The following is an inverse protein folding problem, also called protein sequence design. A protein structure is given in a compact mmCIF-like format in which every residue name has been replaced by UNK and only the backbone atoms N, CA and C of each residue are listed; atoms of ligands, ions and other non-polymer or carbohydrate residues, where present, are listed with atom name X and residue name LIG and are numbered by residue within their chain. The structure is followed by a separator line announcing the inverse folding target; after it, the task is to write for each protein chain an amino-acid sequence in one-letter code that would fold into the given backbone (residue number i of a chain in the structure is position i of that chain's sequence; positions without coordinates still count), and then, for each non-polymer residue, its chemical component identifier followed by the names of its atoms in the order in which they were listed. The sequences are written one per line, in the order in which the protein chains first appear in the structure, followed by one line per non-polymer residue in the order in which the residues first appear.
data_IF_794235259522
#
_entry.id   IF_794235259522
#
_cell.length_a   1.000
_cell.length_b   1.000
_cell.length_c   1.000
_cell.angle_alpha   90.00
_cell.angle_beta   90.00
_cell.angle_gamma   90.00
#
_symmetry.space_group_name_H-M   'P 1'
#
loop_
_entity.id
_entity.type
_entity.pdbx_description
1 polymer ?
#
# COMPACT_ATOMS: atom_id res chain seq x y z
N UNK A 1 25.52 -11.57 -23.02
CA UNK A 1 26.25 -11.00 -23.77
C UNK A 1 27.83 -10.92 -23.84
N UNK A 2 28.46 -11.99 -23.24
CA UNK A 2 29.54 -12.21 -22.64
C UNK A 2 30.40 -13.38 -22.71
N UNK A 3 30.05 -14.38 -23.46
CA UNK A 3 30.79 -15.19 -23.75
C UNK A 3 31.74 -15.25 -24.87
N UNK A 4 31.29 -14.50 -25.98
CA UNK A 4 32.39 -14.32 -27.14
C UNK A 4 33.96 -13.35 -26.55
N UNK A 5 33.36 -12.35 -25.46
CA UNK A 5 34.17 -11.49 -25.16
C UNK A 5 35.04 -12.33 -24.11
N UNK A 6 34.78 -13.27 -23.17
CA UNK A 6 35.84 -13.95 -22.81
C UNK A 6 36.64 -14.82 -23.62
N UNK A 7 35.49 -15.42 -24.77
CA UNK A 7 36.37 -16.08 -26.15
C UNK A 7 37.68 -15.34 -26.60
N UNK A 8 37.01 -13.62 -27.00
CA UNK A 8 37.99 -12.91 -27.67
C UNK A 8 39.63 -12.80 -26.20
N UNK A 9 39.14 -12.22 -24.78
CA UNK A 9 39.64 -12.28 -24.07
C UNK A 9 41.25 -13.08 -23.64
N UNK A 10 40.58 -14.27 -23.31
CA UNK A 10 41.22 -15.56 -23.65
C UNK A 10 42.02 -16.00 -24.85
N UNK A 11 41.31 -15.59 -26.05
CA UNK A 11 42.23 -15.82 -27.09
C UNK A 11 43.02 -14.97 -27.45
N UNK A 12 43.14 -13.75 -27.29
CA UNK A 12 44.16 -12.40 -26.65
C UNK A 12 44.69 -12.69 -26.27
N UNK A 13 44.37 -13.28 -24.76
CA UNK A 13 45.70 -13.37 -23.71
C UNK A 13 46.57 -15.12 -24.47
N UNK A 14 45.92 -15.75 -24.89
CA UNK A 14 46.98 -17.01 -25.36
C UNK A 14 48.09 -16.40 -26.30
N UNK A 15 47.42 -15.76 -27.41
CA UNK A 15 48.51 -14.72 -28.33
C UNK A 15 49.70 -14.11 -27.37
N UNK A 16 49.16 -13.40 -26.71
CA UNK A 16 50.07 -12.09 -25.87
C UNK A 16 51.29 -13.15 -24.88
N UNK A 17 50.56 -14.57 -24.40
CA UNK A 17 51.09 -15.36 -23.47
C UNK A 17 52.09 -15.99 -24.55
N UNK A 18 51.87 -16.70 -25.68
CA UNK A 18 53.04 -17.08 -26.70
C UNK A 18 53.95 -16.50 -27.25
N UNK A 19 53.72 -14.93 -27.38
CA UNK A 19 54.85 -14.19 -27.12
C UNK A 19 55.84 -13.61 -25.84
N UNK A 20 54.42 -13.04 -24.96
CA UNK A 20 54.74 -12.69 -23.43
C UNK A 20 54.78 -13.69 -22.39
N UNK A 21 55.70 -13.83 -21.68
CA UNK A 21 55.48 -14.77 -20.49
C UNK A 21 55.25 -14.38 -19.03
N UNK A 22 54.22 -14.44 -18.57
CA UNK A 22 54.00 -14.37 -16.82
C UNK A 22 54.00 -13.07 -15.91
N UNK A 23 53.55 -12.32 -15.58
CA UNK A 23 53.08 -12.34 -14.37
C UNK A 23 51.85 -11.57 -13.44
N UNK A 24 51.43 -11.83 -12.49
CA UNK A 24 50.21 -11.37 -11.71
C UNK A 24 50.43 -11.21 -10.26
N UNK A 25 49.55 -10.13 -9.40
CA UNK A 25 49.10 -10.00 -8.50
C UNK A 25 47.81 -8.75 -7.45
N UNK A 26 46.81 -9.48 -7.56
CA UNK A 26 46.01 -9.13 -6.04
C UNK A 26 46.37 -7.67 -4.65
N UNK A 27 44.86 -6.98 -5.39
CA UNK A 27 43.73 -7.43 -4.11
C UNK A 27 44.46 -6.62 -2.62
N UNK A 28 43.42 -5.86 -2.11
CA UNK A 28 42.34 -5.67 -0.41
C UNK A 28 41.81 -4.78 0.06
N UNK A 29 40.62 -5.42 0.32
CA UNK A 29 39.58 -4.70 1.35
C UNK A 29 39.82 -4.25 2.57
N UNK A 30 38.79 -3.85 4.34
CA UNK A 30 38.82 -4.48 4.73
C UNK A 30 37.40 -3.28 5.48
N UNK A 31 36.66 -3.91 6.71
CA UNK A 31 35.36 -3.84 7.34
C UNK A 31 35.39 -3.11 8.82
N UNK A 32 35.00 -2.72 10.03
CA UNK A 32 33.30 -3.55 10.06
C UNK A 32 32.57 -2.49 10.96
N UNK A 33 31.31 -2.47 11.62
CA UNK A 33 30.46 -2.40 12.76
C UNK A 33 30.13 -1.06 13.10
N UNK A 34 29.34 -1.05 14.46
CA UNK A 34 28.42 -1.77 14.98
C UNK A 34 27.23 -0.88 16.14
N UNK A 35 26.28 -1.59 16.68
CA UNK A 35 25.17 -1.50 17.68
C UNK A 35 23.99 -0.49 18.42
N UNK A 36 23.72 -0.81 19.33
CA UNK A 36 21.93 -1.13 19.38
C UNK A 36 21.19 -0.38 20.45
N UNK A 37 20.10 -0.10 20.50
CA UNK A 37 18.46 -0.28 21.41
C UNK A 37 18.71 0.92 22.52
N UNK A 38 17.00 1.05 23.16
CA UNK A 38 15.99 0.45 23.33
C UNK A 38 14.86 1.20 24.10
N UNK A 39 13.78 0.12 23.77
CA UNK A 39 12.27 -0.24 25.05
C UNK A 39 11.23 1.05 24.96
N UNK A 40 10.31 0.78 25.62
CA UNK A 40 8.89 0.75 26.11
C UNK A 40 8.20 1.32 27.24
N UNK A 41 6.65 1.74 27.39
CA UNK A 41 5.78 1.53 28.36
C UNK A 41 4.19 2.13 27.64
N UNK A 42 3.41 2.39 28.95
CA UNK A 42 1.70 1.90 28.39
C UNK A 42 0.80 3.23 29.77
N UNK A 43 -0.60 2.67 29.52
CA UNK A 43 -1.52 4.01 30.14
C UNK A 43 -2.06 3.88 31.19
N UNK A 44 -3.14 4.40 31.92
CA UNK A 44 -4.16 4.15 32.67
C UNK A 44 -5.54 4.87 32.70
N UNK A 45 -6.74 4.70 33.39
CA UNK A 45 -8.01 5.35 33.43
C UNK A 45 -8.48 5.09 34.88
N UNK A 46 -9.99 5.92 34.79
CA UNK A 46 -10.37 6.04 36.58
C UNK A 46 -12.32 5.60 36.55
N UNK A 47 -12.71 5.64 37.95
CA UNK A 47 -14.07 5.51 37.63
C UNK A 47 -14.35 6.50 39.06
N UNK A 48 -15.49 6.64 39.42
CA UNK A 48 -16.07 7.87 40.85
C UNK A 48 -18.12 7.07 41.61
N UNK A 49 -17.99 7.04 42.82
CA UNK A 49 -19.23 7.01 43.54
C UNK A 49 -20.06 8.25 44.26
N UNK A 50 -21.48 8.12 44.53
CA UNK A 50 -21.69 9.30 45.26
C UNK A 50 -22.74 8.75 46.19
N UNK A 51 -23.12 9.70 46.86
CA UNK A 51 -23.82 9.97 48.43
C UNK A 51 -24.94 9.61 49.33
N UNK A 52 -25.42 9.20 50.12
CA UNK A 52 -26.41 9.05 51.16
C UNK A 52 -27.43 9.73 50.78
N UNK A 53 -27.52 11.10 50.98
CA UNK A 53 -28.16 11.92 51.30
C UNK A 53 -29.33 12.06 50.60
N UNK A 54 -29.35 11.60 49.03
CA UNK A 54 -30.10 11.98 48.05
C UNK A 54 -30.51 10.68 47.73
N UNK A 55 -30.78 9.49 48.22
CA UNK A 55 -31.43 8.77 48.74
C UNK A 55 -32.58 8.39 49.91
N UNK A 56 -32.75 9.90 50.44
CA UNK A 56 -33.29 10.14 51.09
C UNK A 56 -34.67 10.94 51.00
N UNK A 57 -34.48 12.06 50.28
CA UNK A 57 -35.33 12.99 49.35
C UNK A 57 -36.11 12.23 48.43
N UNK A 58 -35.98 11.14 47.85
CA UNK A 58 -36.04 10.35 46.60
C UNK A 58 -37.39 9.40 47.10
N UNK A 59 -37.21 9.13 48.68
CA UNK A 59 -38.27 8.53 49.11
C UNK A 59 -39.50 9.06 49.37
N UNK A 60 -39.62 10.18 49.98
CA UNK A 60 -40.55 11.46 50.54
C UNK A 60 -41.64 11.55 48.94
N UNK A 61 -41.05 11.88 47.86
CA UNK A 61 -42.29 11.90 46.51
C UNK A 61 -42.92 11.37 46.43
N UNK A 62 -42.32 9.60 46.39
CA UNK A 62 -43.21 8.29 45.90
C UNK A 62 -44.27 7.99 47.10
N UNK A 63 -44.00 8.45 47.93
CA UNK A 63 -45.04 8.02 49.26
C UNK A 63 -46.51 9.76 48.68
N UNK A 64 -45.71 10.72 48.65
CA UNK A 64 -46.98 11.78 48.02
C UNK A 64 -47.91 11.29 46.93
N UNK A 65 -46.63 11.03 45.76
CA UNK A 65 -47.38 10.67 44.64
C UNK A 65 -48.41 8.96 44.88
N UNK A 66 -48.18 8.58 45.98
CA UNK A 66 -48.85 7.51 45.88
C UNK A 66 -50.26 7.54 46.21
N UNK A 67 -50.52 8.89 47.45
CA UNK A 67 -51.76 9.45 47.79
C UNK A 67 -52.92 9.96 46.88
N UNK A 68 -52.07 10.03 45.85
CA UNK A 68 -52.72 11.04 44.80
C UNK A 68 -53.33 9.99 43.84
N UNK A 69 -52.37 8.30 43.48
CA UNK A 69 -52.69 7.46 42.88
C UNK A 69 -54.45 6.96 43.28
N UNK A 70 -54.25 6.95 44.84
CA UNK A 70 -55.40 6.74 45.33
C UNK A 70 -56.72 7.18 45.51
N UNK A 71 -56.63 8.54 45.29
CA UNK A 71 -57.60 9.55 45.23
C UNK A 71 -58.20 9.38 43.81
N UNK A 72 -57.54 9.17 42.82
CA UNK A 72 -58.25 8.33 41.17
C UNK A 72 -58.17 7.35 41.24
N UNK A 73 -57.87 6.34 42.40
CA UNK A 73 -58.45 4.92 42.12
C UNK A 73 -57.73 3.97 41.55
N UNK A 74 -56.37 4.34 41.59
CA UNK A 74 -55.15 3.36 40.87
C UNK A 74 -54.30 2.94 42.19
N UNK A 75 -54.28 2.12 41.76
CA UNK A 75 -53.23 1.17 42.77
C UNK A 75 -51.76 1.73 43.22
N UNK A 76 -50.98 1.82 43.95
CA UNK A 76 -49.27 3.00 44.25
C UNK A 76 -48.52 2.01 43.41
N UNK A 77 -47.74 2.74 43.55
CA UNK A 77 -46.32 2.60 42.53
C UNK A 77 -45.33 1.93 43.44
N UNK A 78 -44.86 1.02 43.29
CA UNK A 78 -43.80 -0.10 43.85
C UNK A 78 -42.61 0.26 43.16
N UNK A 79 -41.89 1.50 43.44
CA UNK A 79 -40.45 1.36 42.65
C UNK A 79 -39.01 0.71 42.93
N UNK A 80 -39.27 0.65 44.11
CA UNK A 80 -38.42 -0.29 45.33
C UNK A 80 -38.31 -2.03 45.10
N UNK A 81 -39.43 -2.33 44.72
CA UNK A 81 -39.81 -3.95 44.49
C UNK A 81 -39.22 -4.15 42.50
N UNK A 82 -38.57 -3.37 41.85
CA UNK A 82 -38.31 -3.30 40.53
C UNK A 82 -36.76 -3.03 40.34
N UNK A 83 -35.88 -3.71 39.39
CA UNK A 83 -34.58 -3.69 39.03
C UNK A 83 -34.35 -2.69 38.48
N UNK A 84 -33.21 -1.38 38.65
CA UNK A 84 -33.45 -0.30 37.86
C UNK A 84 -33.84 -0.54 36.63
N UNK A 85 -33.11 -1.26 35.58
CA UNK A 85 -33.66 -1.01 34.29
C UNK A 85 -35.33 -1.11 33.93
N UNK A 86 -35.58 -1.56 34.72
CA UNK A 86 -37.37 -1.79 34.39
C UNK A 86 -38.36 -1.17 35.07
N UNK A 87 -37.47 0.05 35.68
CA UNK A 87 -38.16 1.43 36.64
C UNK A 87 -38.94 2.60 35.65
N UNK A 88 -37.99 2.49 34.52
CA UNK A 88 -38.05 3.84 33.38
C UNK A 88 -39.72 2.78 32.58
N UNK A 89 -39.66 1.58 32.44
CA UNK A 89 -40.95 0.69 31.65
C UNK A 89 -42.00 0.58 32.38
N UNK A 90 -42.01 0.45 33.76
CA UNK A 90 -43.65 0.16 34.59
C UNK A 90 -43.64 1.69 34.91
N UNK A 91 -43.00 2.96 35.59
CA UNK A 91 -43.29 4.34 35.17
C UNK A 91 -44.03 4.57 33.67
N UNK A 92 -43.51 4.22 33.14
CA UNK A 92 -44.53 4.57 31.37
C UNK A 92 -46.15 3.97 31.72
N UNK A 93 -45.80 2.81 31.47
CA UNK A 93 -46.82 1.59 31.46
C UNK A 93 -48.05 2.38 32.34
N UNK A 94 -47.58 2.51 33.84
CA UNK A 94 -48.39 2.93 34.91
C UNK A 94 -49.13 4.37 34.69
N UNK A 95 -48.13 5.11 33.72
CA UNK A 95 -48.82 7.00 33.78
C UNK A 95 -49.85 6.66 32.83
N UNK A 96 -49.82 5.98 31.98
CA UNK A 96 -51.00 5.40 30.89
C UNK A 96 -51.82 5.09 31.45
N UNK A 97 -51.78 4.17 31.94
CA UNK A 97 -53.27 3.70 32.94
C UNK A 97 -53.54 4.46 33.52
N UNK A 98 -53.50 5.85 34.45
CA UNK A 98 -53.53 6.85 34.82
C UNK A 98 -54.13 7.51 34.09
N UNK A 99 -53.65 7.97 32.59
CA UNK A 99 -53.89 8.92 31.38
C UNK A 99 -55.43 8.23 31.15
N UNK A 100 -55.56 6.83 30.85
CA UNK A 100 -56.89 6.41 30.48
C UNK A 100 -58.00 6.34 31.75
N UNK A 101 -57.34 6.17 33.27
CA UNK A 101 -58.93 6.16 33.59
C UNK A 101 -59.08 7.53 34.36
N UNK A 102 -58.31 8.64 34.19
CA UNK A 102 -58.43 10.24 33.67
C UNK A 102 -59.10 10.68 33.11
N UNK A 103 -59.11 10.33 31.74
CA UNK A 103 -59.95 10.18 30.59
C UNK A 103 -61.18 9.58 30.56
N UNK A 104 -61.16 8.47 31.76
CA UNK A 104 -62.87 7.67 31.51
C UNK A 104 -63.78 8.93 32.62
N UNK A 105 -62.67 8.98 34.07
CA UNK A 105 -63.66 9.74 35.14
C UNK A 105 -63.74 11.38 34.40
N UNK A 106 -63.68 11.80 33.28
CA UNK A 106 -63.73 13.05 32.59
C UNK A 106 -64.71 12.91 31.86
N UNK A 107 -64.23 12.04 30.71
CA UNK A 107 -65.68 11.46 30.28
C UNK A 107 -67.33 10.84 30.86
N UNK A 108 -67.04 10.43 32.39
CA UNK A 108 -68.54 10.07 32.97
C UNK A 108 -68.67 11.61 33.54
N UNK A 109 -67.91 12.59 34.17
CA UNK A 109 -68.24 13.81 34.65
C UNK A 109 -69.07 15.20 33.81
N UNK A 110 -68.35 14.96 32.22
CA UNK A 110 -68.89 15.81 31.58
C UNK A 110 -70.32 15.36 30.28
N UNK A 111 -70.34 14.01 30.19
CA UNK A 111 -71.42 13.87 29.37
C UNK A 111 -71.55 13.86 27.75
N UNK A 112 -70.27 14.10 27.45
CA UNK A 112 -69.58 14.43 26.29
C UNK A 112 -68.68 13.22 25.63
N UNK A 113 -69.22 12.28 24.77
CA UNK A 113 -67.97 11.56 23.88
C UNK A 113 -67.58 12.67 22.81
N UNK A 114 -65.94 12.75 23.34
CA UNK A 114 -64.82 13.12 22.57
C UNK A 114 -65.00 11.92 21.71
N UNK A 115 -64.55 12.53 19.87
CA UNK A 115 -64.32 11.75 19.27
C UNK A 115 -62.92 11.08 19.84
N UNK A 116 -62.54 10.17 18.85
CA UNK A 116 -61.69 9.03 19.06
C UNK A 116 -60.95 10.28 17.72
N UNK A 117 -59.46 10.67 17.96
CA UNK A 117 -58.51 11.14 17.36
C UNK A 117 -57.75 9.91 16.52
N UNK A 118 -58.53 9.55 15.83
CA UNK A 118 -58.19 8.45 14.35
C UNK A 118 -57.38 9.32 13.58
N UNK A 119 -55.99 8.96 13.65
CA UNK A 119 -54.92 9.76 13.38
C UNK A 119 -54.19 9.36 12.02
N UNK A 120 -55.63 9.44 10.95
CA UNK A 120 -55.69 9.02 9.57
C UNK A 120 -55.37 9.80 8.67
N UNK A 121 -53.87 10.12 9.03
CA UNK A 121 -52.66 10.29 8.12
C UNK A 121 -52.88 9.98 6.69
N UNK A 122 -53.11 10.20 5.94
CA UNK A 122 -53.78 9.37 4.78
C UNK A 122 -51.98 9.46 3.97
N UNK A 123 -51.66 7.91 3.66
CA UNK A 123 -50.38 7.69 2.89
C UNK A 123 -50.67 8.21 1.51
N UNK A 124 -49.82 9.18 1.61
CA UNK A 124 -50.19 9.92 -0.33
C UNK A 124 -49.57 8.85 -0.95
N UNK A 125 -50.16 8.59 -2.36
CA UNK A 125 -49.88 7.36 -3.30
C UNK A 125 -48.49 7.74 -4.05
N UNK A 126 -48.17 8.83 -3.58
CA UNK A 126 -46.98 9.50 -4.21
C UNK A 126 -45.49 9.52 -2.87
N UNK A 127 -46.21 8.77 -2.07
CA UNK A 127 -44.97 8.61 -0.93
C UNK A 127 -44.53 6.78 -1.61
N UNK A 128 -45.65 5.88 -1.86
CA UNK A 128 -45.10 4.61 -2.35
C UNK A 128 -44.67 4.81 -3.76
N UNK A 129 -45.00 5.22 -4.34
CA UNK A 129 -44.58 5.65 -5.70
C UNK A 129 -42.87 6.05 -5.62
N UNK A 130 -42.12 6.99 -5.24
CA UNK A 130 -41.22 7.38 -4.73
C UNK A 130 -40.40 6.26 -3.77
N UNK A 131 -41.21 5.97 -3.08
CA UNK A 131 -40.32 4.31 -2.52
C UNK A 131 -40.22 3.21 -3.17
N UNK A 132 -40.60 2.63 -4.58
CA UNK A 132 -40.71 2.25 -5.56
C UNK A 132 -39.60 2.42 -6.58
N UNK A 133 -39.42 3.91 -7.02
CA UNK A 133 -38.74 4.56 -7.73
C UNK A 133 -37.38 3.99 -7.19
N UNK A 134 -37.18 4.60 -5.56
CA UNK A 134 -35.69 3.87 -4.50
C UNK A 134 -35.58 2.26 -4.81
N UNK A 135 -36.42 1.66 -4.84
CA UNK A 135 -36.06 0.25 -5.06
C UNK A 135 -35.62 -0.17 -6.28
N UNK A 136 -36.31 0.43 -7.68
CA UNK A 136 -35.78 0.51 -8.61
C UNK A 136 -34.38 1.04 -9.08
N UNK A 137 -34.12 2.13 -8.63
CA UNK A 137 -32.59 2.69 -8.42
C UNK A 137 -31.51 1.47 -7.57
N UNK A 138 -32.48 0.94 -6.58
CA UNK A 138 -30.82 0.55 -5.45
C UNK A 138 -30.78 -0.96 -6.32
N UNK A 139 -31.47 -1.64 -7.51
CA UNK A 139 -31.39 -2.84 -8.04
C UNK A 139 -29.95 -2.51 -8.63
N UNK A 140 -30.08 -1.89 -9.47
CA UNK A 140 -29.08 -1.33 -10.48
C UNK A 140 -27.81 -0.37 -10.05
N UNK A 141 -27.61 -0.29 -9.02
CA UNK A 141 -26.78 0.92 -8.29
C UNK A 141 -25.66 -0.11 -7.77
N UNK A 142 -24.49 0.34 -7.27
CA UNK A 142 -23.36 0.22 -6.53
C UNK A 142 -23.91 0.06 -5.18
N UNK A 143 -23.39 -0.96 -4.46
CA UNK A 143 -23.50 -1.46 -2.94
C UNK A 143 -23.05 0.11 -2.45
N UNK A 144 -22.70 0.91 -2.53
CA UNK A 144 -21.75 2.38 -1.89
C UNK A 144 -23.27 3.05 -2.20
N UNK A 145 -23.80 3.48 -3.28
CA UNK A 145 -24.80 3.84 -3.89
C UNK A 145 -25.85 3.98 -2.97
N UNK A 146 -25.99 2.46 -2.96
CA UNK A 146 -27.50 1.81 -2.14
C UNK A 146 -27.10 1.61 -0.50
N UNK A 147 -25.74 2.01 0.15
CA UNK A 147 -26.14 2.75 1.40
C UNK A 147 -26.41 3.81 1.51
N UNK A 148 -25.92 4.89 0.00
CA UNK A 148 -26.20 6.19 0.34
C UNK A 148 -27.70 6.79 0.20
N UNK A 149 -28.65 5.57 -0.26
CA UNK A 149 -29.89 5.93 -0.52
C UNK A 149 -30.51 5.20 0.44
N UNK A 150 -30.44 4.05 1.08
CA UNK A 150 -30.98 3.99 2.06
C UNK A 150 -30.67 4.68 3.04
N UNK A 151 -30.47 6.01 3.48
CA UNK A 151 -30.18 7.06 4.56
C UNK A 151 -31.87 7.62 4.65
N UNK A 152 -32.38 7.29 2.90
CA UNK A 152 -33.85 8.10 3.19
C UNK A 152 -34.70 8.07 3.83
N UNK A 153 -35.33 6.22 4.00
CA UNK A 153 -35.61 5.69 4.56
C UNK A 153 -35.19 5.95 6.27
N UNK A 154 -33.48 6.15 6.16
CA UNK A 154 -33.56 6.37 7.74
C UNK A 154 -33.72 7.69 8.81
N UNK A 155 -33.47 8.58 7.72
CA UNK A 155 -34.02 10.05 8.09
C UNK A 155 -35.77 10.06 8.55
N UNK A 156 -36.21 9.28 7.76
CA UNK A 156 -37.76 9.28 8.18
C UNK A 156 -38.16 8.33 9.33
N UNK A 157 -37.21 7.69 10.43
CA UNK A 157 -37.18 7.05 11.48
C UNK A 157 -37.41 5.56 11.24
N UNK A 158 -37.43 5.02 9.92
CA UNK A 158 -38.09 3.65 9.61
C UNK A 158 -37.45 2.57 10.82
N UNK A 159 -38.29 1.70 10.97
CA UNK A 159 -37.37 0.40 11.59
C UNK A 159 -36.44 0.03 10.71
N UNK A 160 -35.71 -0.99 11.15
CA UNK A 160 -34.49 -1.82 10.58
C UNK A 160 -35.37 -2.73 9.93
N UNK A 161 -36.02 -3.38 10.30
CA UNK A 161 -37.34 -4.66 9.80
C UNK A 161 -38.07 -4.08 8.71
N UNK A 162 -38.36 -2.71 9.19
CA UNK A 162 -39.51 -2.50 7.40
C UNK A 162 -38.51 -2.05 6.43
N UNK A 163 -37.66 -1.32 6.84
CA UNK A 163 -36.70 -1.09 5.76
C UNK A 163 -35.73 -2.21 4.93
N UNK A 164 -35.63 -2.81 5.81
CA UNK A 164 -34.78 -4.72 5.10
C UNK A 164 -36.36 -5.35 4.02
N UNK A 165 -37.52 -5.31 4.85
CA UNK A 165 -38.45 -6.04 4.15
C UNK A 165 -39.28 -5.14 2.94
N UNK A 166 -39.43 -3.99 2.99
CA UNK A 166 -39.56 -2.79 1.96
C UNK A 166 -39.08 -2.94 0.77
N UNK A 167 -37.33 -2.89 0.94
CA UNK A 167 -36.23 -2.74 -0.04
C UNK A 167 -35.96 -3.78 -0.27
N UNK A 168 -36.24 -4.93 0.02
CA UNK A 168 -35.22 -6.30 0.11
C UNK A 168 -33.74 -6.47 0.22
N UNK A 169 -33.23 -5.39 1.40
CA UNK A 169 -31.72 -5.22 1.23
C UNK A 169 -31.46 -6.38 2.44
N UNK A 170 -29.89 -6.09 2.77
CA UNK A 170 -29.07 -7.36 3.63
C UNK A 170 -29.46 -6.59 4.79
N UNK A 171 -29.66 -6.86 5.93
CA UNK A 171 -29.55 -5.77 7.45
C UNK A 171 -28.26 -5.25 7.67
N UNK A 172 -27.72 -5.79 7.24
CA UNK A 172 -26.21 -5.38 7.63
C UNK A 172 -26.13 -3.74 6.70
N UNK A 173 -26.92 -3.57 5.77
CA UNK A 173 -26.58 -2.24 4.56
C UNK A 173 -27.85 -1.47 5.37
N UNK A 174 -28.67 -1.96 6.10
CA UNK A 174 -29.60 -0.97 6.85
C UNK A 174 -29.01 -0.21 8.10
N UNK A 175 -28.37 -1.45 8.51
CA UNK A 175 -27.29 -1.06 9.97
C UNK A 175 -26.39 -0.03 9.47
N UNK A 176 -25.53 -0.50 8.57
CA UNK A 176 -24.72 0.53 8.17
C UNK A 176 -25.31 2.03 7.49
N UNK A 177 -26.59 1.78 6.97
CA UNK A 177 -27.17 2.91 6.22
C UNK A 177 -27.62 4.52 7.49
N UNK A 178 -28.33 3.55 8.32
CA UNK A 178 -28.77 4.22 9.96
C UNK A 178 -27.58 4.93 10.43
N UNK A 179 -26.71 3.91 10.75
CA UNK A 179 -24.88 4.54 11.12
C UNK A 179 -24.61 5.80 10.67
N UNK A 180 -24.79 5.81 9.34
CA UNK A 180 -24.02 6.67 8.84
C UNK A 180 -24.65 7.78 8.47
N UNK A 181 -26.42 7.44 8.41
CA UNK A 181 -27.46 9.26 8.61
C UNK A 181 -27.04 9.72 9.93
N UNK A 182 -26.80 9.00 11.00
CA UNK A 182 -26.37 9.72 12.27
C UNK A 182 -24.76 10.05 12.51
N UNK A 183 -23.87 9.39 11.55
CA UNK A 183 -22.33 10.13 11.73
C UNK A 183 -22.34 11.50 11.00
N UNK A 184 -23.43 11.46 9.79
CA UNK A 184 -22.88 12.34 8.64
C UNK A 184 -24.17 12.79 7.64
N UNK A 185 -25.30 12.53 8.42
CA UNK A 185 -26.76 12.97 8.16
C UNK A 185 -26.97 12.47 6.48
N UNK A 186 -28.12 13.16 5.96
CA UNK A 186 -28.74 12.87 4.78
C UNK A 186 -28.13 12.39 3.67
N UNK A 187 -27.88 11.43 2.80
CA UNK A 187 -27.54 10.90 1.47
C UNK A 187 -26.03 11.17 1.82
N UNK A 188 -24.92 10.92 3.17
CA UNK A 188 -23.98 11.11 3.45
C UNK A 188 -23.22 9.68 2.31
N UNK A 189 -22.32 9.81 2.02
CA UNK A 189 -21.72 9.23 0.75
C UNK A 189 -20.97 7.74 2.07
N UNK A 190 -20.52 6.58 1.94
CA UNK A 190 -19.78 5.94 2.81
C UNK A 190 -18.59 5.93 2.78
N UNK A 191 -17.22 6.05 3.30
CA UNK A 191 -16.24 6.87 3.49
C UNK A 191 -15.54 5.28 2.72
N UNK A 192 -15.06 5.65 2.12
CA UNK A 192 -13.42 5.15 1.60
C UNK A 192 -12.97 3.51 2.30
N UNK A 193 -13.25 2.50 2.10
CA UNK A 193 -11.97 1.63 2.93
C UNK A 193 -11.32 1.90 2.38
N UNK A 194 -10.01 2.67 3.28
CA UNK A 194 -8.92 2.81 2.63
C UNK A 194 -8.18 1.37 3.49
N UNK A 195 -6.99 0.66 2.99
CA UNK A 195 -7.09 -0.52 3.93
C UNK A 195 -5.60 0.15 4.47
N UNK A 196 -5.33 -0.56 5.69
CA UNK A 196 -4.41 -0.12 6.44
C UNK A 196 -3.09 0.62 6.23
N UNK A 197 -3.25 2.11 6.35
CA UNK A 197 -1.98 2.55 5.92
C UNK A 197 -0.97 2.34 7.25
N UNK A 198 0.24 2.59 5.99
CA UNK A 198 1.33 2.29 6.81
C UNK A 198 2.15 3.50 7.49
N UNK A 199 3.00 3.67 8.58
CA UNK A 199 3.09 4.93 9.18
C UNK A 199 4.20 5.75 8.51
N UNK A 200 4.33 7.00 8.28
CA UNK A 200 5.17 7.62 7.66
C UNK A 200 6.67 7.63 7.64
N UNK A 201 6.93 7.33 8.58
CA UNK A 201 8.50 6.82 9.35
C UNK A 201 8.58 5.69 8.59
N UNK A 202 7.61 4.76 8.11
CA UNK A 202 8.28 3.04 7.64
C UNK A 202 8.35 3.44 5.98
N UNK A 203 7.32 4.76 5.60
CA UNK A 203 7.61 4.96 3.88
C UNK A 203 9.39 5.76 4.38
N UNK A 204 9.61 6.09 4.88
CA UNK A 204 10.74 7.59 4.41
C UNK A 204 11.82 6.12 4.97
N UNK A 205 11.74 5.21 5.69
CA UNK A 205 12.78 4.05 5.91
C UNK A 205 12.87 3.07 4.41
N UNK A 206 12.17 3.16 4.05
CA UNK A 206 11.91 2.56 2.51
C UNK A 206 12.79 3.27 1.66
N UNK A 207 12.42 4.77 1.66
CA UNK A 207 13.11 5.36 0.62
C UNK A 207 14.68 5.24 0.82
N UNK A 208 14.73 5.71 2.21
CA UNK A 208 16.45 5.42 2.88
C UNK A 208 17.37 4.20 2.18
N UNK A 209 16.48 3.36 2.47
CA UNK A 209 17.05 2.15 2.02
C UNK A 209 17.02 1.90 0.74
N UNK A 210 16.08 2.51 -0.36
CA UNK A 210 16.28 2.83 -1.85
C UNK A 210 17.57 3.67 -2.38
N UNK A 211 17.89 4.40 -1.14
CA UNK A 211 19.23 5.13 -1.79
C UNK A 211 20.53 5.01 -1.11
N UNK A 212 20.55 3.96 -0.57
CA UNK A 212 21.95 3.04 -0.18
C UNK A 212 22.55 2.62 -0.70
N UNK A 213 24.06 3.13 -0.82
CA UNK A 213 24.69 3.03 -2.35
C UNK A 213 25.25 1.53 -2.37
N UNK A 214 24.95 0.20 -1.64
CA UNK A 214 25.13 -0.72 -1.45
C UNK A 214 24.12 -1.12 -3.03
N UNK A 215 22.87 -0.79 -2.71
CA UNK A 215 21.69 -1.29 -3.37
C UNK A 215 21.33 -0.17 -4.37
N UNK A 216 21.69 0.90 -4.75
CA UNK A 216 21.45 1.49 -5.78
C UNK A 216 22.53 2.34 -5.94
N UNK A 217 23.72 2.46 -7.40
CA UNK A 217 24.59 3.68 -7.95
C UNK A 217 23.93 4.81 -8.62
N UNK A 218 24.55 5.76 -8.07
CA UNK A 218 24.25 7.28 -8.81
C UNK A 218 24.55 7.50 -10.55
N UNK A 219 23.61 7.71 -11.02
CA UNK A 219 24.12 7.58 -12.74
C UNK A 219 25.10 9.04 -12.71
N UNK A 220 26.25 9.14 -13.22
CA UNK A 220 27.04 10.49 -13.71
C UNK A 220 26.43 11.38 -14.58
N UNK A 221 25.76 11.00 -15.50
CA UNK A 221 25.05 11.62 -16.72
C UNK A 221 24.35 13.24 -16.42
N UNK A 222 24.67 14.15 -16.88
CA UNK A 222 23.80 15.26 -16.97
C UNK A 222 22.39 15.23 -17.33
N UNK A 223 22.49 14.08 -18.25
CA UNK A 223 20.59 13.86 -19.02
C UNK A 223 19.91 12.81 -17.31
N UNK A 224 20.85 12.48 -16.68
CA UNK A 224 20.26 11.37 -15.80
C UNK A 224 19.70 12.52 -13.91
N UNK A 225 19.80 13.56 -14.48
CA UNK A 225 18.82 14.55 -13.19
C UNK A 225 17.36 14.67 -13.27
N UNK A 226 16.71 14.37 -12.02
CA UNK A 226 15.21 14.39 -12.05
C UNK A 226 14.71 15.56 -11.33
N UNK A 227 13.69 16.27 -11.51
CA UNK A 227 13.38 17.09 -10.99
C UNK A 227 11.75 16.36 -9.87
N UNK A 228 12.69 17.06 -8.44
CA UNK A 228 11.70 17.14 -7.46
C UNK A 228 10.52 17.86 -7.08
N UNK A 229 9.46 18.17 -7.39
CA UNK A 229 8.89 19.46 -7.83
C UNK A 229 9.51 20.37 -8.47
N UNK A 230 9.40 21.69 -8.24
CA UNK A 230 9.75 22.62 -9.05
C UNK A 230 11.06 23.33 -8.55
N UNK A 231 11.68 23.14 -7.34
CA UNK A 231 12.74 23.58 -6.94
C UNK A 231 14.33 22.45 -6.55
N UNK A 232 13.91 21.58 -6.47
CA UNK A 232 14.51 20.18 -5.72
C UNK A 232 15.17 19.05 -6.94
N UNK A 233 16.67 19.02 -7.18
CA UNK A 233 17.07 18.23 -8.01
C UNK A 233 18.13 16.78 -7.76
N UNK A 234 17.46 15.57 -7.98
CA UNK A 234 18.47 15.01 -7.86
C UNK A 234 19.01 13.78 -8.65
N UNK A 235 20.11 13.30 -8.81
CA UNK A 235 20.16 12.23 -9.75
C UNK A 235 19.71 10.70 -9.80
N UNK A 236 19.81 10.50 -10.70
CA UNK A 236 18.85 9.22 -11.03
C UNK A 236 19.66 8.20 -10.18
N UNK A 237 19.64 7.04 -9.28
CA UNK A 237 20.07 5.74 -8.96
C UNK A 237 19.83 4.65 -9.92
N UNK A 238 20.54 3.79 -10.41
CA UNK A 238 20.36 2.87 -10.70
C UNK A 238 20.55 1.18 -9.74
N UNK A 239 19.13 1.31 -9.64
CA UNK A 239 19.21 0.08 -8.28
C UNK A 239 20.14 -1.35 -9.22
N UNK A 240 20.94 -2.45 -8.70
CA UNK A 240 21.67 -3.46 -8.69
C UNK A 240 20.86 -4.45 -8.60
N UNK A 241 19.87 -4.90 -7.93
CA UNK A 241 19.32 -5.71 -7.71
C UNK A 241 18.23 -6.21 -8.26
N UNK A 242 17.47 -6.79 -8.56
CA UNK A 242 16.33 -7.22 -8.50
C UNK A 242 15.23 -7.14 -7.64
N UNK A 243 14.08 -6.41 -7.63
CA UNK A 243 13.05 -5.49 -6.77
C UNK A 243 12.63 -6.88 -5.87
N UNK A 244 12.65 -8.08 -6.18
CA UNK A 244 12.46 -9.34 -5.10
C UNK A 244 13.54 -9.79 -4.41
N UNK A 245 14.82 -9.27 -4.93
CA UNK A 245 15.81 -9.44 -3.91
C UNK A 245 16.01 -8.86 -2.82
N UNK A 246 15.93 -7.40 -3.59
CA UNK A 246 16.29 -5.71 -2.81
C UNK A 246 14.84 -6.20 -1.75
N UNK A 247 13.52 -6.20 -2.00
CA UNK A 247 13.05 -6.61 -0.70
C UNK A 247 13.14 -7.75 0.33
N UNK A 248 13.87 -8.79 -0.21
CA UNK A 248 14.32 -9.69 0.58
C UNK A 248 15.22 -9.47 1.50
N UNK A 249 16.23 -8.75 1.49
CA UNK A 249 17.17 -8.29 2.35
C UNK A 249 16.67 -6.99 2.95
N UNK A 250 16.14 -5.73 2.37
CA UNK A 250 14.59 -5.50 3.28
C UNK A 250 14.35 -6.10 4.26
N UNK A 251 13.70 -7.56 3.91
CA UNK A 251 12.78 -8.20 5.41
C UNK A 251 13.60 -9.02 5.90
N UNK A 252 15.44 -9.16 6.14
CA UNK A 252 16.00 -9.57 6.44
C UNK A 252 16.70 -8.37 7.80
N UNK A 253 16.72 -7.15 7.22
CA UNK A 253 17.23 -6.44 7.99
C UNK A 253 16.06 -5.76 8.70
N UNK A 254 14.76 -6.01 8.52
CA UNK A 254 13.66 -5.23 8.97
C UNK A 254 12.65 -6.82 9.70
N UNK A 255 12.63 -7.39 10.15
CA UNK A 255 11.86 -8.87 10.15
C UNK A 255 10.64 -8.55 11.14
N UNK A 256 10.35 -6.99 11.58
CA UNK A 256 9.27 -6.77 11.63
C UNK A 256 8.14 -5.93 11.60
N UNK A 257 8.79 -5.81 10.22
CA UNK A 257 8.30 -4.77 9.34
C UNK A 257 7.05 -5.33 8.50
N UNK A 258 5.77 -5.29 9.07
CA UNK A 258 4.76 -5.84 8.03
C UNK A 258 4.32 -4.90 6.59
N UNK A 259 5.20 -5.11 5.84
CA UNK A 259 5.08 -4.76 4.07
C UNK A 259 4.70 -6.02 3.38
N UNK A 260 4.54 -5.54 2.08
CA UNK A 260 4.14 -6.36 1.07
C UNK A 260 4.70 -5.92 0.28
N UNK A 261 5.46 -7.06 -0.84
CA UNK A 261 6.04 -6.59 -2.18
C UNK A 261 5.76 -5.69 -3.12
N UNK A 262 4.41 -5.96 -3.70
CA UNK A 262 3.43 -4.50 -4.37
C UNK A 262 3.85 -3.46 -3.64
N UNK A 263 3.72 -3.25 -2.46
CA UNK A 263 3.68 -2.01 -1.58
C UNK A 263 4.92 -1.22 -1.52
N UNK A 264 5.91 -2.26 -1.18
CA UNK A 264 7.46 -1.79 -1.39
C UNK A 264 7.46 -1.19 -2.65
N UNK A 265 7.58 -2.08 -3.57
CA UNK A 265 7.68 -1.16 -5.47
C UNK A 265 6.71 -0.19 -5.32
N UNK A 266 5.83 0.37 -4.76
CA UNK A 266 4.32 1.07 -5.00
C UNK A 266 5.28 2.41 -4.13
N UNK A 267 6.28 2.27 -3.25
CA UNK A 267 7.18 3.36 -2.65
C UNK A 267 8.55 3.27 -3.18
N UNK A 268 9.08 2.94 -3.83
CA UNK A 268 9.58 2.87 -4.84
C UNK A 268 10.09 4.52 -5.24
N UNK A 269 11.32 5.35 -5.02
CA UNK A 269 11.66 7.09 -5.15
C UNK A 269 11.04 7.06 -7.03
N UNK A 270 11.01 8.33 -7.90
CA UNK A 270 11.26 8.36 -8.90
C UNK A 270 12.36 8.17 -9.77
N UNK A 271 13.50 8.73 -8.97
CA UNK A 271 14.91 8.92 -9.36
C UNK A 271 15.77 7.41 -9.00
N UNK A 272 14.80 6.60 -8.80
CA UNK A 272 15.33 5.31 -8.50
C UNK A 272 14.81 4.36 -9.48
N UNK A 273 15.96 3.82 -10.60
CA UNK A 273 15.74 3.65 -11.80
C UNK A 273 16.17 1.45 -11.75
N UNK A 274 15.68 0.79 -12.52
CA UNK A 274 16.01 -0.58 -12.81
C UNK A 274 17.05 -0.49 -14.23
N UNK A 275 17.88 -1.49 -14.07
CA UNK A 275 18.73 -1.64 -15.53
C UNK A 275 17.19 -2.75 -16.15
N UNK A 276 17.56 -2.13 -17.67
CA UNK A 276 16.00 -2.34 -18.56
C UNK A 276 15.38 -1.02 -18.66
N UNK A 277 15.81 0.01 -18.30
CA UNK A 277 15.30 1.20 -18.55
C UNK A 277 15.94 1.61 -19.82
N UNK A 278 14.90 2.44 -20.59
CA UNK A 278 15.75 2.64 -21.95
C UNK A 278 16.56 3.93 -21.72
N UNK A 279 17.43 3.38 -21.87
CA UNK A 279 19.18 4.40 -21.87
C UNK A 279 19.89 3.84 -20.82
N UNK A 280 19.17 2.56 -20.28
CA UNK A 280 20.36 2.06 -18.96
C UNK A 280 21.41 0.58 -19.78
N UNK A 281 20.98 0.54 -21.36
CA UNK A 281 21.74 -0.33 -21.84
C UNK A 281 21.91 -0.08 -23.48
N UNK A 282 23.31 0.37 -23.28
CA UNK A 282 24.06 0.68 -25.03
C UNK A 282 25.46 0.73 -25.06
N UNK A 283 26.07 0.52 -23.84
CA UNK A 283 27.75 0.03 -23.28
C UNK A 283 28.02 -1.08 -22.14
N UNK A 284 28.84 -1.65 -22.19
CA UNK A 284 29.68 -2.50 -21.33
C UNK A 284 30.21 -1.57 -20.86
N UNK A 285 30.12 -1.28 -19.19
CA UNK A 285 31.03 -0.76 -18.50
C UNK A 285 31.89 -1.94 -17.77
N UNK A 286 32.27 -3.29 -18.07
CA UNK A 286 33.04 -4.56 -17.63
C UNK A 286 34.10 -4.55 -18.23
N UNK A 287 34.83 -4.67 -16.97
CA UNK A 287 36.45 -5.13 -17.01
C UNK A 287 37.09 -5.70 -18.35
N UNK A 288 36.20 -6.67 -18.65
CA UNK A 288 36.77 -7.86 -19.65
C UNK A 288 36.66 -6.68 -21.19
N UNK A 289 35.36 -5.92 -21.72
CA UNK A 289 35.57 -5.29 -22.48
C UNK A 289 36.13 -4.29 -22.61
N UNK A 290 36.66 -3.28 -21.80
CA UNK A 290 37.37 -1.97 -21.27
C UNK A 290 38.68 -2.41 -21.29
N UNK A 291 38.89 -3.67 -20.98
CA UNK A 291 40.44 -4.39 -20.72
C UNK A 291 41.13 -4.69 -22.61
N UNK A 292 40.20 -5.25 -23.19
CA UNK A 292 40.36 -5.24 -24.55
C UNK A 292 40.38 -4.57 -25.53
N UNK A 293 39.65 -3.28 -24.90
CA UNK A 293 39.78 -2.28 -25.71
C UNK A 293 41.06 -1.65 -25.65
N UNK A 294 41.49 -1.37 -23.89
CA UNK A 294 42.69 -0.99 -23.56
C UNK A 294 43.77 -1.39 -24.52
N UNK A 295 43.78 -2.94 -24.82
CA UNK A 295 44.89 -3.86 -25.01
C UNK A 295 44.78 -3.39 -26.63
N UNK A 296 44.00 -3.20 -27.29
CA UNK A 296 43.84 -2.77 -28.82
C UNK A 296 44.74 -1.37 -28.54
N UNK A 297 44.24 -0.86 -27.90
CA UNK A 297 44.86 0.82 -28.21
C UNK A 297 46.42 1.09 -27.64
N UNK A 298 46.95 0.06 -26.24
CA UNK A 298 48.04 0.16 -26.06
C UNK A 298 49.27 -0.92 -27.52
N UNK A 299 48.37 -1.65 -27.76
CA UNK A 299 49.35 -2.19 -29.18
C UNK A 299 49.56 -1.82 -30.50
N UNK A 300 48.79 -0.71 -29.92
CA UNK A 300 48.92 0.37 -31.91
C UNK A 300 48.07 -0.09 -32.84
N UNK A 301 46.91 -0.62 -32.78
CA UNK A 301 46.03 -1.04 -33.47
C UNK A 301 45.17 0.15 -34.62
N UNK A 302 44.98 0.21 -35.71
CA UNK A 302 44.49 1.21 -36.11
C UNK A 302 42.79 0.74 -36.26
N UNK A 303 42.67 -0.54 -35.93
CA UNK A 303 41.23 -1.28 -36.19
C UNK A 303 40.40 -0.96 -34.88
N UNK A 304 39.30 -0.65 -34.97
CA UNK A 304 38.19 -0.89 -33.99
C UNK A 304 37.88 -2.54 -32.86
N UNK A 305 37.77 -2.38 -31.96
CA UNK A 305 37.47 -3.99 -31.63
C UNK A 305 35.76 -4.06 -32.12
N UNK A 306 35.00 -3.23 -32.82
CA UNK A 306 33.99 -3.74 -33.44
C UNK A 306 34.69 -4.65 -34.92
N UNK A 307 35.43 -4.25 -35.61
CA UNK A 307 35.87 -4.91 -37.01
C UNK A 307 36.53 -6.21 -36.39
N UNK A 308 37.31 -6.21 -35.40
CA UNK A 308 37.77 -7.32 -34.97
C UNK A 308 36.84 -8.24 -34.89
N UNK A 309 35.91 -8.04 -34.13
CA UNK A 309 34.19 -9.02 -33.36
C UNK A 309 34.27 -9.66 -35.00
N UNK A 310 34.09 -8.98 -36.32
CA UNK A 310 33.82 -9.58 -37.19
C UNK A 310 34.30 -10.59 -37.75
N UNK A 311 35.70 -10.80 -37.23
CA UNK A 311 36.41 -12.14 -37.27
C UNK A 311 35.99 -13.56 -36.82
N UNK A 312 34.62 -13.30 -35.90
CA UNK A 312 34.60 -14.16 -34.66
C UNK A 312 32.91 -14.81 -34.31
N UNK A 313 32.15 -13.85 -35.44
CA UNK A 313 30.65 -13.81 -35.82
C UNK A 313 30.60 -13.25 -37.40
N UNK A 314 29.02 -14.25 -37.56
CA UNK A 314 28.66 -13.71 -38.88
C UNK A 314 28.34 -12.82 -39.09
N UNK A 315 28.42 -12.15 -40.58
CA UNK A 315 27.89 -10.87 -41.20
C UNK A 315 26.08 -10.72 -40.66
N UNK A 316 25.90 -9.73 -40.04
CA UNK A 316 24.79 -9.62 -39.46
C UNK A 316 24.49 -10.04 -38.04
N UNK A 317 25.24 -10.67 -37.48
CA UNK A 317 25.42 -11.34 -35.82
C UNK A 317 24.11 -11.08 -35.00
N UNK A 318 23.00 -11.92 -35.16
CA UNK A 318 22.06 -11.98 -34.15
C UNK A 318 22.60 -12.44 -32.69
N UNK A 319 21.70 -12.04 -31.73
CA UNK A 319 21.82 -12.63 -30.28
C UNK A 319 22.09 -14.28 -30.35
N UNK A 320 22.09 -15.00 -31.22
CA UNK A 320 22.29 -16.31 -31.17
C UNK A 320 23.97 -16.58 -32.00
N UNK A 321 24.60 -15.63 -32.72
CA UNK A 321 25.95 -15.53 -32.95
C UNK A 321 26.22 -14.77 -31.71
N UNK A 322 26.01 -13.84 -31.22
CA UNK A 322 26.48 -13.37 -29.62
C UNK A 322 26.35 -13.66 -28.79
N UNK A 323 25.92 -15.15 -28.59
CA UNK A 323 25.75 -16.18 -27.08
C UNK A 323 26.29 -17.74 -28.10
N UNK A 324 26.92 -17.71 -28.84
CA UNK A 324 27.65 -19.03 -29.51
C UNK A 324 26.52 -20.18 -29.69
N UNK A 325 25.28 -19.68 -29.41
CA UNK A 325 24.18 -20.60 -30.30
C UNK A 325 24.13 -20.74 -31.69
N UNK A 326 25.08 -20.69 -32.84
CA UNK A 326 25.20 -20.48 -34.24
C UNK A 326 26.34 -21.45 -34.52
N UNK A 327 26.20 -22.65 -35.28
CA UNK A 327 27.05 -23.78 -35.80
C UNK A 327 27.42 -23.37 -37.17
N UNK A 328 27.60 -22.07 -37.56
CA UNK A 328 27.88 -21.31 -38.78
C UNK A 328 28.95 -20.00 -38.54
N UNK A 329 29.17 -19.92 -37.16
CA UNK A 329 30.22 -18.73 -37.07
C UNK A 329 31.60 -19.70 -37.36
N UNK A 330 32.75 -18.22 -37.69
CA UNK A 330 33.73 -18.37 -37.50
C UNK A 330 34.32 -19.02 -36.84
N UNK A 331 35.45 -19.70 -36.73
CA UNK A 331 36.01 -19.98 -35.67
C UNK A 331 37.30 -19.17 -34.74
N UNK A 332 37.34 -19.26 -33.70
CA UNK A 332 38.35 -18.37 -32.78
C UNK A 332 39.74 -18.26 -33.86
N UNK A 333 39.83 -19.20 -34.68
CA UNK A 333 40.72 -19.49 -35.24
C UNK A 333 41.49 -18.45 -36.41
N UNK A 334 40.44 -17.78 -37.23
CA UNK A 334 40.84 -16.62 -38.22
C UNK A 334 41.02 -15.39 -37.50
N UNK A 335 40.58 -15.25 -35.72
CA UNK A 335 41.19 -14.23 -35.05
C UNK A 335 42.67 -14.49 -34.69
N UNK A 336 43.10 -15.88 -34.39
CA UNK A 336 43.96 -16.18 -34.23
C UNK A 336 45.16 -15.83 -35.14
N UNK A 337 45.16 -16.13 -36.31
CA UNK A 337 46.25 -15.94 -37.58
C UNK A 337 46.14 -14.70 -38.11
N UNK A 338 44.97 -13.39 -37.98
CA UNK A 338 45.06 -11.89 -37.35
C UNK A 338 46.13 -11.66 -36.88
N UNK A 339 45.66 -11.93 -35.42
CA UNK A 339 46.68 -11.15 -34.59
C UNK A 339 48.07 -12.05 -34.81
N UNK A 340 48.34 -12.95 -35.08
CA UNK A 340 50.04 -13.88 -35.51
C UNK A 340 50.28 -12.78 -36.42
N UNK A 341 49.72 -12.73 -37.31
CA UNK A 341 50.44 -11.92 -38.43
C UNK A 341 50.48 -10.44 -38.68
N UNK A 342 50.04 -9.92 -37.28
CA UNK A 342 49.99 -8.88 -36.59
C UNK A 342 51.06 -8.22 -35.59
N UNK A 343 51.62 -9.55 -35.21
CA UNK A 343 52.44 -9.46 -33.90
C UNK A 343 53.97 -10.54 -34.68
N UNK A 344 53.76 -10.97 -35.95
CA UNK A 344 54.88 -11.11 -36.49
C UNK A 344 55.69 -10.06 -36.82
N UNK A 345 55.83 -9.08 -36.76
CA UNK A 345 56.42 -7.78 -37.25
C UNK A 345 56.89 -7.13 -35.75
N UNK A 346 57.14 -7.82 -34.90
CA UNK A 346 57.40 -7.52 -33.05
C UNK A 346 58.42 -8.15 -32.81
N UNK A 347 59.77 -7.54 -32.33
CA UNK A 347 60.92 -8.33 -31.60
C UNK A 347 60.83 -8.98 -29.91
N UNK A 348 61.24 -9.77 -29.67
CA UNK A 348 61.16 -10.01 -28.38
C UNK A 348 61.58 -8.72 -27.55
N UNK A 349 61.98 -7.83 -27.83
CA UNK A 349 62.62 -6.74 -27.07
C UNK A 349 61.47 -5.52 -26.95
N UNK A 350 60.26 -5.76 -27.93
CA UNK A 350 59.13 -4.39 -27.76
C UNK A 350 58.07 -4.83 -26.52
N UNK A 351 58.26 -3.18 -25.75
CA UNK A 351 57.22 -3.50 -24.71
C UNK A 351 55.92 -2.92 -24.58
N UNK A 352 54.94 -3.22 -25.36
CA UNK A 352 53.57 -2.65 -25.34
C UNK A 352 52.89 -2.63 -23.81
N UNK A 353 53.39 -1.45 -23.29
CA UNK A 353 53.21 -0.87 -21.92
C UNK A 353 50.93 -0.45 -22.10
N UNK A 354 50.58 -1.14 -21.62
CA UNK A 354 49.04 -0.90 -21.51
C UNK A 354 48.36 -0.61 -19.82
N UNK A 355 47.30 0.03 -19.82
CA UNK A 355 46.39 0.28 -18.19
C UNK A 355 45.09 -0.74 -18.45
N UNK A 356 44.85 -1.72 -17.16
CA UNK A 356 44.12 -2.45 -17.16
C UNK A 356 43.33 -2.23 -16.15
N UNK A 357 41.73 -2.24 -15.87
CA UNK A 357 41.10 -1.78 -15.37
C UNK A 357 40.77 -3.58 -14.02
N UNK A 358 41.29 -2.91 -12.91
CA UNK A 358 41.22 -4.10 -11.72
C UNK A 358 39.97 -4.51 -11.63
N UNK A 359 38.87 -3.01 -11.02
CA UNK A 359 37.38 -3.34 -10.56
C UNK A 359 36.87 -2.34 -11.72
N UNK A 360 35.56 -2.29 -11.42
CA UNK A 360 34.80 -1.42 -12.32
C UNK A 360 33.79 -0.85 -10.92
N UNK A 361 33.74 -0.92 -9.71
CA UNK A 361 33.77 0.12 -8.64
C UNK A 361 34.78 1.19 -8.07
#
# INVERSE_FOLDING_TARGET
MTPIISDFDETWHICSFNGFKNKLLKIKQIDESNVQNSLNTEDEDHDVEFTPAELLQKRNVIAELNSSFHEIGCSPMKLHALGEHSRSFYGKEKLQRVHETVKERIQNVLEVDLPEEKSVIKKSEDLDKLVDIIKNELSGTSRRKQIQMLTIPASLMWSRRKIKETFNVSDYSVRKAQKLFKDQGFLAEPARRNGKQLSPDIIELVKKFYQLDEQSRILPGMKDVVSIGKTVYERKRLILCNLSELYSSFKLEYPNLKIGLSKFCSLRPKWCVLAGASGTHLVCVCTIHQNVILLIHGAGFEEEYKQLMSYIVCEGAGRECMLRHCDKCPSKDNLVQFLQAKFEDYDDEDIVEYNQWVSTD
#
